data_IF_490778082965
#
_entry.id   IF_490778082965
#
_cell.length_a   1.000
_cell.length_b   1.000
_cell.length_c   1.000
_cell.angle_alpha   90.00
_cell.angle_beta   90.00
_cell.angle_gamma   90.00
#
_symmetry.space_group_name_H-M   'P 1'
#
loop_
_entity.id
_entity.type
_entity.pdbx_description
1 polymer ?
#
# COMPACT_ATOMS: atom_id res chain seq x y z
N UNK A 1 7.00 5.60 -32.90
CA UNK A 1 6.17 5.64 -31.51
C UNK A 1 6.34 4.33 -30.61
N UNK A 2 5.84 3.32 -31.51
CA UNK A 2 5.44 1.73 -30.37
C UNK A 2 6.73 1.53 -29.77
N UNK A 3 8.03 1.67 -30.67
CA UNK A 3 9.32 1.40 -29.70
C UNK A 3 10.26 2.00 -28.50
N UNK A 4 9.90 3.05 -28.64
CA UNK A 4 9.57 4.09 -28.04
C UNK A 4 9.39 3.44 -26.94
N UNK A 5 7.94 3.37 -26.91
CA UNK A 5 6.78 3.69 -25.65
C UNK A 5 7.38 1.91 -25.10
N UNK A 6 7.92 0.96 -25.79
CA UNK A 6 7.74 -0.73 -24.98
C UNK A 6 8.63 -0.33 -24.34
N UNK A 7 10.01 0.75 -24.14
CA UNK A 7 11.11 0.75 -22.93
C UNK A 7 10.95 1.56 -22.24
N UNK A 8 10.06 2.63 -22.52
CA UNK A 8 9.81 4.27 -22.22
C UNK A 8 8.74 3.94 -20.46
N UNK A 9 7.75 2.97 -20.80
CA UNK A 9 6.22 2.33 -20.22
C UNK A 9 6.76 1.85 -18.40
N UNK A 10 8.06 0.98 -18.49
CA UNK A 10 8.04 -0.10 -17.57
C UNK A 10 9.27 0.96 -16.79
N UNK A 11 9.99 1.98 -17.32
CA UNK A 11 11.00 2.49 -16.72
C UNK A 11 10.24 3.32 -16.06
N UNK A 12 8.74 4.17 -16.61
CA UNK A 12 8.70 5.31 -15.97
C UNK A 12 7.73 4.15 -15.03
N UNK A 13 7.03 3.86 -14.92
CA UNK A 13 6.23 2.60 -13.88
C UNK A 13 7.02 2.13 -12.97
N UNK A 14 8.06 1.68 -13.04
CA UNK A 14 9.07 1.49 -11.86
C UNK A 14 9.69 2.79 -11.43
N UNK A 15 10.17 3.84 -11.65
CA UNK A 15 10.53 5.14 -10.90
C UNK A 15 9.07 5.80 -10.53
N UNK A 16 7.69 5.50 -10.86
CA UNK A 16 6.49 6.05 -10.44
C UNK A 16 6.69 5.28 -8.52
N UNK A 17 6.18 3.65 -8.85
CA UNK A 17 6.69 2.74 -7.89
C UNK A 17 7.19 3.40 -6.99
N UNK A 18 8.61 3.45 -7.12
CA UNK A 18 9.57 3.75 -5.97
C UNK A 18 8.69 5.22 -5.57
N UNK A 19 8.21 6.56 -6.48
CA UNK A 19 8.06 7.51 -5.86
C UNK A 19 6.99 7.63 -4.88
N UNK A 20 5.89 7.07 -5.22
CA UNK A 20 4.95 6.47 -4.77
C UNK A 20 4.99 5.32 -3.01
N UNK A 21 5.93 4.71 -3.39
CA UNK A 21 6.58 4.05 -1.88
C UNK A 21 7.42 4.78 -1.05
N UNK A 22 8.59 5.02 -1.63
CA UNK A 22 9.33 5.40 -0.48
C UNK A 22 9.30 7.30 -0.12
N UNK A 23 8.16 8.05 -1.05
CA UNK A 23 8.37 9.57 -1.17
C UNK A 23 10.14 9.91 -0.36
N UNK A 24 11.33 9.59 -1.21
CA UNK A 24 12.53 9.52 -0.63
C UNK A 24 12.80 11.17 -1.14
N UNK A 25 12.03 11.93 -1.61
CA UNK A 25 13.05 13.31 -2.33
C UNK A 25 12.55 14.49 -0.59
N UNK A 26 11.54 14.30 -0.20
CA UNK A 26 10.91 15.21 1.56
C UNK A 26 12.51 14.88 2.15
N UNK A 27 12.56 13.74 1.90
CA UNK A 27 14.19 13.22 3.08
C UNK A 27 15.38 14.03 2.78
N UNK A 28 15.54 14.17 1.37
CA UNK A 28 16.53 15.00 0.95
C UNK A 28 16.77 16.36 1.29
N UNK A 29 14.89 16.97 0.75
CA UNK A 29 15.08 18.80 1.12
C UNK A 29 14.87 18.87 2.64
N UNK A 30 14.35 18.02 3.71
CA UNK A 30 14.57 18.40 4.41
C UNK A 30 15.66 18.14 5.41
N UNK A 31 17.05 17.94 4.86
CA UNK A 31 18.48 17.86 5.13
C UNK A 31 18.73 16.57 5.53
N UNK A 32 17.62 15.41 6.06
CA UNK A 32 17.53 14.25 6.71
C UNK A 32 17.20 14.83 8.16
N UNK A 33 16.43 15.54 8.38
CA UNK A 33 15.33 16.14 9.55
C UNK A 33 14.57 14.67 10.36
N UNK A 34 14.91 14.40 11.53
CA UNK A 34 14.46 13.56 12.20
C UNK A 34 13.09 13.92 12.83
N UNK A 35 12.17 12.91 13.50
CA UNK A 35 10.95 13.34 14.96
C UNK A 35 12.10 13.41 15.80
N UNK A 36 11.50 14.49 16.61
CA UNK A 36 12.02 15.27 18.06
C UNK A 36 13.58 16.36 17.63
N UNK A 37 14.10 16.64 16.16
CA UNK A 37 15.55 17.08 16.37
C UNK A 37 14.77 18.41 16.62
N UNK A 38 13.34 18.85 17.17
CA UNK A 38 12.74 20.16 17.26
C UNK A 38 13.12 20.88 15.96
N UNK A 39 13.02 20.87 14.77
CA UNK A 39 13.14 21.38 13.29
C UNK A 39 11.44 21.16 13.02
N UNK A 40 11.49 23.01 12.50
CA UNK A 40 9.63 22.85 12.04
C UNK A 40 9.72 22.64 10.43
N UNK A 41 8.85 21.57 10.44
CA UNK A 41 8.51 20.89 8.93
C UNK A 41 8.18 21.84 8.21
N UNK A 42 7.73 22.91 8.21
CA UNK A 42 6.99 23.38 7.69
C UNK A 42 7.34 24.81 6.64
N UNK A 43 8.61 25.08 7.27
CA UNK A 43 10.23 25.91 6.81
C UNK A 43 10.62 24.89 5.60
N UNK A 44 10.33 24.17 5.50
CA UNK A 44 11.48 23.09 3.87
C UNK A 44 10.34 23.55 2.95
N UNK A 45 11.00 23.60 1.79
CA UNK A 45 10.37 23.75 0.35
C UNK A 45 10.20 22.14 -0.42
N UNK A 46 8.43 22.20 -0.40
CA UNK A 46 8.61 20.75 -0.77
C UNK A 46 8.30 20.63 -2.40
N UNK A 47 8.42 21.88 -2.72
CA UNK A 47 7.69 22.27 -4.40
C UNK A 47 8.20 21.63 -5.43
N UNK A 48 9.26 20.68 -5.64
CA UNK A 48 9.54 20.27 -6.31
C UNK A 48 9.00 18.43 -6.08
N UNK A 49 8.47 17.94 -4.88
CA UNK A 49 8.15 16.72 -4.66
C UNK A 49 6.82 16.91 -5.28
N UNK A 50 6.27 17.68 -5.23
CA UNK A 50 4.81 18.25 -5.82
C UNK A 50 4.83 18.56 -7.32
N UNK A 51 5.61 18.85 -7.84
CA UNK A 51 5.83 18.67 -9.56
C UNK A 51 6.38 17.50 -9.87
N UNK A 52 7.05 16.55 -9.07
CA UNK A 52 7.42 15.12 -9.12
C UNK A 52 5.88 14.66 -10.23
N UNK A 53 5.23 14.88 -8.27
CA UNK A 53 3.60 13.99 -8.34
C UNK A 53 3.09 14.42 -9.50
N UNK A 54 2.73 16.08 -9.87
CA UNK A 54 1.90 16.38 -10.64
C UNK A 54 2.79 15.86 -12.32
N UNK A 55 3.82 16.07 -12.69
CA UNK A 55 4.41 15.42 -13.48
C UNK A 55 4.02 13.58 -14.04
N UNK A 56 4.19 12.60 -12.37
CA UNK A 56 3.54 11.41 -12.88
C UNK A 56 2.09 11.63 -13.17
N UNK A 57 1.34 12.24 -12.58
CA UNK A 57 -0.30 12.21 -12.71
C UNK A 57 -0.47 12.46 -14.32
N UNK A 58 0.50 13.91 -15.10
CA UNK A 58 0.45 14.33 -16.96
C UNK A 58 0.84 12.91 -17.21
N UNK A 59 1.50 13.05 -17.10
CA UNK A 59 2.09 11.00 -17.84
C UNK A 59 0.88 10.16 -18.02
N UNK A 60 0.54 10.10 -16.66
CA UNK A 60 -0.27 8.73 -16.31
C UNK A 60 -1.51 8.62 -17.26
N UNK A 61 -1.84 10.22 -17.01
CA UNK A 61 -3.47 10.35 -17.64
C UNK A 61 -3.01 10.21 -19.14
N UNK A 62 -2.21 11.13 -19.55
CA UNK A 62 -1.66 11.24 -21.11
C UNK A 62 -1.40 9.54 -21.89
N UNK A 63 -0.93 9.10 -21.06
CA UNK A 63 -0.74 6.82 -21.43
C UNK A 63 -2.07 6.71 -21.69
N UNK A 64 -3.20 6.67 -20.49
CA UNK A 64 -4.33 6.23 -20.65
C UNK A 64 -5.02 7.12 -21.61
N UNK A 65 -5.38 8.40 -22.05
CA UNK A 65 -6.03 9.00 -23.15
C UNK A 65 -5.60 7.82 -24.27
N UNK A 66 -4.31 7.72 -24.44
CA UNK A 66 -4.14 6.66 -25.19
C UNK A 66 -4.64 5.44 -25.77
N UNK A 67 -5.48 4.93 -24.45
CA UNK A 67 -5.67 3.83 -24.42
C UNK A 67 -7.50 4.46 -23.88
N UNK A 68 -7.79 5.09 -24.38
CA UNK A 68 -9.20 5.32 -23.38
C UNK A 68 -11.10 4.67 -23.58
N UNK A 69 -10.45 3.82 -24.92
CA UNK A 69 -11.37 2.68 -25.15
C UNK A 69 -10.91 1.69 -23.91
N UNK A 70 -10.28 1.07 -23.22
CA UNK A 70 -9.52 0.49 -22.41
C UNK A 70 -9.98 1.15 -20.93
N UNK A 71 -10.14 2.59 -20.68
CA UNK A 71 -10.13 3.23 -19.60
C UNK A 71 -11.66 2.93 -19.05
N UNK A 72 -12.50 3.43 -20.21
CA UNK A 72 -13.58 3.47 -20.14
C UNK A 72 -14.62 1.65 -19.87
N UNK A 73 -14.05 1.15 -20.15
CA UNK A 73 -14.45 -0.14 -19.66
C UNK A 73 -13.77 -0.80 -18.14
N UNK A 74 -12.86 0.23 -17.54
CA UNK A 74 -12.30 -0.08 -16.09
C UNK A 74 -13.49 0.91 -15.58
N UNK A 75 -13.54 2.14 -16.17
CA UNK A 75 -14.14 3.06 -15.33
C UNK A 75 -15.58 2.64 -14.62
N UNK A 76 -16.51 1.85 -15.60
CA UNK A 76 -17.44 0.72 -15.44
C UNK A 76 -17.33 -0.12 -14.62
N UNK A 77 -16.03 -0.81 -14.54
CA UNK A 77 -16.10 -2.42 -13.75
C UNK A 77 -15.65 -1.73 -12.24
N UNK A 78 -14.71 -0.36 -11.83
CA UNK A 78 -14.45 -0.24 -11.05
C UNK A 78 -15.30 0.70 -10.04
N UNK A 79 -16.52 0.71 -10.61
CA UNK A 79 -17.39 1.99 -9.88
C UNK A 79 -17.33 2.36 -8.52
N UNK A 80 -17.02 1.12 -7.69
CA UNK A 80 -16.61 2.08 -6.28
C UNK A 80 -15.20 2.94 -5.71
N UNK A 81 -14.33 2.70 -6.94
CA UNK A 81 -13.44 3.62 -6.97
C UNK A 81 -14.05 5.09 -7.18
N UNK A 82 -14.58 5.01 -7.83
CA UNK A 82 -14.80 6.19 -8.65
C UNK A 82 -16.13 7.06 -7.69
N UNK A 83 -16.90 6.08 -6.71
CA UNK A 83 -17.65 6.72 -6.00
C UNK A 83 -17.04 7.34 -4.82
N UNK A 84 -15.96 6.84 -4.27
CA UNK A 84 -14.91 6.99 -3.16
C UNK A 84 -14.08 8.44 -3.59
N UNK A 85 -13.77 8.48 -5.06
CA UNK A 85 -13.15 9.86 -5.44
C UNK A 85 -14.34 10.82 -5.47
N UNK A 86 -16.01 10.60 -5.84
CA UNK A 86 -16.85 11.48 -6.16
C UNK A 86 -17.13 11.87 -4.52
N UNK A 87 -17.19 10.85 -3.73
CA UNK A 87 -17.67 11.43 -2.66
C UNK A 87 -16.52 12.73 -1.42
N UNK A 88 -15.61 12.13 -2.21
CA UNK A 88 -13.82 13.26 -1.76
C UNK A 88 -14.10 14.18 -2.48
N UNK A 89 -14.80 14.97 -3.52
CA UNK A 89 -14.25 15.59 -4.03
C UNK A 89 -15.90 16.24 -3.86
N UNK A 90 -16.98 15.83 -3.94
CA UNK A 90 -18.03 16.34 -3.01
C UNK A 90 -17.80 16.89 -1.45
N UNK A 91 -17.04 16.51 -0.97
CA UNK A 91 -16.91 16.71 0.84
C UNK A 91 -15.96 18.05 0.74
N UNK A 92 -15.24 18.73 -0.35
CA UNK A 92 -15.19 20.53 -0.79
C UNK A 92 -16.09 20.92 0.01
N UNK A 93 -17.69 20.64 -0.44
CA UNK A 93 -18.56 21.69 -0.34
C UNK A 93 -19.28 21.76 1.18
N UNK A 94 -18.31 20.72 2.74
CA UNK A 94 -18.60 21.00 3.61
C UNK A 94 -17.54 20.83 4.22
N UNK A 95 -17.10 21.47 3.59
CA UNK A 95 -15.14 20.54 4.26
C UNK A 95 -14.52 22.11 4.91
N UNK A 96 -14.33 21.50 6.35
CA UNK A 96 -13.40 22.48 7.63
C UNK A 96 -12.56 23.42 6.99
N UNK A 97 -11.98 22.91 5.27
CA UNK A 97 -10.71 23.36 4.52
C UNK A 97 -10.56 23.34 3.59
N UNK A 98 -11.73 24.13 3.05
CA UNK A 98 -11.89 23.32 1.32
C UNK A 98 -10.71 23.40 0.31
N UNK A 99 -9.84 24.57 0.40
CA UNK A 99 -9.11 24.79 -0.17
C UNK A 99 -7.88 23.14 0.01
N UNK A 100 -7.72 22.83 1.20
CA UNK A 100 -6.81 21.65 1.24
C UNK A 100 -7.29 20.61 0.78
N UNK A 101 -8.90 20.11 1.18
CA UNK A 101 -9.59 19.25 0.77
C UNK A 101 -9.22 19.36 -1.26
N UNK A 102 -9.61 20.05 -1.76
CA UNK A 102 -9.34 20.33 -3.31
C UNK A 102 -7.93 19.91 -4.03
N UNK A 103 -6.82 20.71 -2.96
CA UNK A 103 -5.20 20.00 -3.36
C UNK A 103 -5.04 18.85 -3.16
N UNK A 104 -6.08 18.18 -2.11
CA UNK A 104 -5.70 16.47 -1.51
C UNK A 104 -6.80 15.72 -2.55
N UNK A 105 -7.59 15.89 -2.96
CA UNK A 105 -8.18 15.40 -4.26
C UNK A 105 -7.57 15.14 -5.24
N UNK A 106 -6.64 16.35 -6.06
CA UNK A 106 -5.90 16.61 -7.23
C UNK A 106 -4.99 14.93 -6.73
N UNK A 107 -4.33 15.32 -6.08
CA UNK A 107 -3.50 13.95 -5.97
C UNK A 107 -4.33 12.75 -5.42
N UNK A 108 -5.08 12.56 -4.72
CA UNK A 108 -5.88 11.48 -5.28
C UNK A 108 -6.26 10.94 -6.31
N UNK A 109 -6.90 12.05 -7.00
CA UNK A 109 -7.10 11.38 -8.42
C UNK A 109 -5.90 11.39 -9.45
N UNK A 110 -5.08 11.73 -9.25
CA UNK A 110 -3.51 11.20 -9.77
C UNK A 110 -3.10 10.17 -9.69
N UNK A 111 -3.03 9.81 -8.47
CA UNK A 111 -2.71 8.43 -7.76
C UNK A 111 -3.75 7.17 -7.95
N UNK A 112 -4.94 8.01 -8.30
CA UNK A 112 -5.99 6.90 -8.94
C UNK A 112 -5.65 6.33 -10.37
N UNK A 113 -5.56 7.48 -11.41
CA UNK A 113 -5.09 7.39 -12.36
C UNK A 113 -3.75 6.77 -12.65
N UNK A 114 -2.86 6.85 -12.07
CA UNK A 114 -1.32 5.78 -12.11
C UNK A 114 -1.72 4.48 -12.12
N UNK A 115 -3.05 4.16 -10.89
CA UNK A 115 -3.19 3.00 -10.43
C UNK A 115 -3.91 1.97 -11.49
N UNK A 116 -4.75 2.82 -12.52
CA UNK A 116 -5.75 2.39 -13.36
C UNK A 116 -5.20 2.10 -14.53
N UNK A 117 -3.56 3.19 -14.62
CA UNK A 117 -2.75 3.10 -16.34
C UNK A 117 -1.93 2.03 -15.59
N UNK A 118 -1.99 1.36 -14.71
CA UNK A 118 -1.04 0.08 -14.20
C UNK A 118 -1.95 -1.45 -14.49
N UNK A 119 -3.22 -0.97 -14.21
CA UNK A 119 -4.01 -1.81 -14.37
C UNK A 119 -4.91 -2.40 -16.05
N UNK A 120 -4.72 -1.29 -16.64
CA UNK A 120 -4.94 -0.70 -17.93
C UNK A 120 -3.25 -1.97 -19.04
N UNK A 121 -2.36 -1.73 -18.48
CA UNK A 121 -1.32 -2.10 -19.36
C UNK A 121 -0.87 -3.32 -18.66
N UNK A 122 -0.44 -3.35 -17.37
CA UNK A 122 0.23 -4.46 -16.87
C UNK A 122 -0.77 -5.80 -16.65
N UNK A 123 -0.33 -7.21 -17.04
CA UNK A 123 -0.84 -8.20 -16.43
C UNK A 123 -0.71 -8.08 -15.03
N UNK A 124 -1.09 -9.43 -14.09
CA UNK A 124 -0.50 -8.88 -12.26
C UNK A 124 0.71 -9.76 -12.68
N UNK A 125 1.08 -10.51 -13.60
CA UNK A 125 2.68 -10.85 -13.53
C UNK A 125 3.92 -9.65 -13.71
N UNK A 126 3.38 -8.83 -14.70
CA UNK A 126 4.25 -8.02 -15.69
C UNK A 126 4.39 -6.63 -13.84
N UNK A 127 2.89 -6.19 -13.36
CA UNK A 127 3.17 -5.73 -12.26
C UNK A 127 3.38 -6.26 -11.11
N UNK A 128 3.78 -7.12 -10.77
CA UNK A 128 4.75 -8.19 -9.95
C UNK A 128 5.92 -7.98 -10.28
N UNK A 129 6.32 -8.23 -11.37
CA UNK A 129 7.61 -7.69 -12.00
C UNK A 129 8.23 -6.08 -11.68
N UNK A 130 7.64 -5.38 -11.97
CA UNK A 130 7.59 -3.95 -11.78
C UNK A 130 7.52 -3.57 -10.51
N UNK A 131 6.94 -4.11 -9.74
CA UNK A 131 7.59 -3.79 -7.89
C UNK A 131 8.33 -4.78 -7.43
N UNK A 132 8.95 -5.47 -7.99
CA UNK A 132 10.08 -6.49 -7.78
C UNK A 132 11.42 -5.99 -8.01
N UNK A 133 11.14 -4.98 -9.10
CA UNK A 133 12.22 -4.11 -9.49
C UNK A 133 12.30 -3.33 -8.92
N UNK A 134 11.23 -2.15 -8.15
CA UNK A 134 11.12 -1.35 -7.56
C UNK A 134 11.53 -1.38 -6.02
N UNK A 135 10.91 -2.40 -6.05
CA UNK A 135 11.26 -2.61 -3.93
C UNK A 135 12.77 -3.20 -4.17
N UNK A 136 13.41 -3.69 -5.09
CA UNK A 136 14.61 -4.32 -5.02
C UNK A 136 15.60 -3.40 -4.99
N UNK A 137 15.60 -1.72 -6.11
CA UNK A 137 16.23 -0.82 -5.78
C UNK A 137 15.96 0.13 -4.51
N UNK A 138 14.75 0.04 -3.98
CA UNK A 138 14.44 0.60 -2.82
C UNK A 138 15.32 0.17 -1.59
N UNK A 139 15.53 -1.21 -1.42
CA UNK A 139 15.75 -1.95 -0.40
C UNK A 139 17.71 -1.42 -1.23
N UNK A 140 18.14 -1.67 -1.73
CA UNK A 140 19.73 -1.37 -2.30
C UNK A 140 19.47 -0.06 -1.54
N UNK A 141 18.94 1.35 -2.10
CA UNK A 141 19.25 2.55 -1.86
C UNK A 141 18.85 2.73 -0.14
N UNK A 142 18.20 1.92 0.27
CA UNK A 142 17.83 2.30 1.63
C UNK A 142 19.23 1.75 2.21
N UNK A 143 20.10 0.53 1.69
CA UNK A 143 20.79 0.38 2.72
C UNK A 143 22.27 0.96 2.24
N UNK A 144 22.59 1.53 0.84
CA UNK A 144 23.03 2.92 0.68
C UNK A 144 23.46 4.20 1.24
N UNK A 145 21.84 4.23 1.68
CA UNK A 145 22.00 5.81 2.50
C UNK A 145 22.34 5.57 3.72
N UNK A 146 21.97 4.28 4.70
CA UNK A 146 21.83 3.79 5.57
C UNK A 146 23.79 4.00 6.23
N UNK A 147 24.25 2.63 5.00
CA UNK A 147 25.83 2.81 5.74
C UNK A 147 26.52 4.26 5.07
N UNK A 148 26.31 4.42 3.34
CA UNK A 148 27.09 5.68 3.01
C UNK A 148 26.52 7.28 3.19
N UNK A 149 25.54 7.79 3.55
CA UNK A 149 24.47 8.61 3.74
C UNK A 149 24.06 8.88 5.27
N UNK A 150 24.94 8.06 6.60
CA UNK A 150 23.75 8.22 7.60
C UNK A 150 23.43 8.86 8.54
N UNK A 151 23.46 10.35 8.08
CA UNK A 151 22.47 11.30 8.12
C UNK A 151 20.94 11.42 8.08
N UNK A 152 20.93 10.99 6.58
CA UNK A 152 19.26 11.17 6.00
C UNK A 152 19.37 9.35 6.26
N UNK A 153 20.21 8.47 6.25
CA UNK A 153 19.77 6.63 6.23
C UNK A 153 19.61 6.32 7.84
N UNK A 154 20.17 6.48 8.84
CA UNK A 154 19.04 6.36 9.86
C UNK A 154 18.56 7.80 10.79
N UNK A 155 17.73 7.17 11.64
CA UNK A 155 17.10 8.60 11.93
C UNK A 155 17.72 8.80 13.38
N UNK A 156 17.73 10.37 13.89
CA UNK A 156 18.15 10.94 15.02
C UNK A 156 17.57 11.25 16.13
N UNK A 157 17.42 12.05 17.03
CA UNK A 157 16.71 12.07 18.14
C UNK A 157 15.67 11.16 18.85
N UNK A 158 14.32 10.99 18.73
CA UNK A 158 13.94 10.00 19.74
C UNK A 158 14.07 8.40 19.17
N UNK A 159 14.42 8.70 17.63
CA UNK A 159 14.19 7.57 17.24
C UNK A 159 15.86 6.54 16.60
N UNK A 160 16.68 7.57 17.49
CA UNK A 160 18.43 7.54 17.63
C UNK A 160 18.77 5.70 17.28
N UNK A 161 19.53 5.98 15.89
CA UNK A 161 20.08 4.42 15.72
C UNK A 161 18.98 3.34 14.58
N UNK A 162 17.84 3.88 14.74
CA UNK A 162 16.86 2.62 13.57
C UNK A 162 16.62 3.05 12.67
N UNK A 163 17.06 2.07 11.46
CA UNK A 163 17.10 2.54 9.88
C UNK A 163 16.11 3.07 9.34
N UNK A 164 16.11 4.55 8.95
CA UNK A 164 14.86 4.60 7.93
C UNK A 164 15.61 4.57 6.19
N UNK A 165 16.53 4.80 6.16
CA UNK A 165 17.14 4.05 4.48
C UNK A 165 16.53 5.23 3.45
N UNK A 166 15.70 5.51 2.64
CA UNK A 166 15.56 6.13 1.62
C UNK A 166 14.26 6.92 2.33
N UNK A 167 13.69 6.60 3.23
CA UNK A 167 12.23 6.84 3.86
C UNK A 167 12.39 8.26 4.86
N UNK A 168 11.25 8.95 4.97
CA UNK A 168 11.09 9.74 5.93
C UNK A 168 11.38 9.35 7.23
N UNK A 169 10.95 8.24 7.44
CA UNK A 169 10.63 7.64 8.66
C UNK A 169 11.12 6.06 9.11
N UNK A 170 11.16 5.66 10.11
CA UNK A 170 11.98 4.34 10.13
C UNK A 170 10.64 2.90 9.54
N UNK A 171 9.39 3.52 10.35
CA UNK A 171 8.45 2.80 10.54
C UNK A 171 7.84 2.59 8.57
N UNK A 172 7.89 4.14 8.40
CA UNK A 172 7.69 3.74 6.41
C UNK A 172 8.74 2.64 5.42
N UNK A 173 10.12 2.96 6.52
CA UNK A 173 10.82 1.81 5.83
C UNK A 173 10.38 0.48 6.44
N UNK A 174 10.06 -0.31 7.50
CA UNK A 174 9.38 -1.09 7.64
C UNK A 174 8.56 -1.52 7.02
N UNK A 175 7.18 -0.60 6.84
CA UNK A 175 6.24 -1.18 5.70
C UNK A 175 6.87 -1.19 4.57
N UNK A 176 7.26 -0.43 4.14
CA UNK A 176 7.90 -0.76 2.35
C UNK A 176 8.74 -1.97 2.51
N UNK A 177 9.47 -2.48 3.56
CA UNK A 177 10.06 -3.72 3.28
C UNK A 177 9.35 -4.66 3.55
N UNK A 178 8.47 -4.34 4.56
CA UNK A 178 7.22 -5.80 4.48
C UNK A 178 6.98 -6.09 3.44
N UNK A 179 5.80 -5.23 2.79
CA UNK A 179 4.95 -5.44 1.10
C UNK A 179 6.35 -5.85 0.05
N UNK A 180 7.45 -5.07 0.35
CA UNK A 180 8.57 -5.67 -0.73
C UNK A 180 8.96 -7.06 -0.34
N UNK A 181 8.97 -7.81 0.46
CA UNK A 181 9.48 -8.95 1.36
C UNK A 181 8.25 -9.93 0.53
N UNK A 182 7.10 -9.68 1.00
CA UNK A 182 6.15 -10.48 0.28
C UNK A 182 6.06 -10.26 -1.30
N UNK A 183 6.31 -9.16 -1.81
CA UNK A 183 6.49 -9.48 -3.54
C UNK A 183 7.53 -9.96 -3.92
N UNK A 184 8.73 -10.11 -3.44
CA UNK A 184 10.34 -11.03 -3.98
C UNK A 184 10.00 -12.17 -3.05
N UNK A 185 9.30 -12.85 -2.52
CA UNK A 185 8.58 -13.94 -2.30
C UNK A 185 7.87 -14.84 -3.45
N UNK A 186 7.03 -13.82 -3.95
CA UNK A 186 6.19 -14.56 -4.58
C UNK A 186 6.81 -14.32 -6.25
N UNK A 187 7.82 -13.55 -6.50
CA UNK A 187 8.47 -13.24 -7.87
C UNK A 187 9.73 -14.21 -8.49
N UNK A 188 10.20 -14.94 -7.47
CA UNK A 188 11.43 -16.06 -8.07
C UNK A 188 10.41 -16.77 -9.39
N UNK A 189 9.46 -16.94 -9.74
CA UNK A 189 9.14 -18.02 -10.62
C UNK A 189 8.69 -17.29 -11.68
N UNK A 190 8.76 -16.02 -11.35
CA UNK A 190 8.24 -14.89 -12.86
C UNK A 190 9.71 -14.37 -13.48
N UNK A 191 10.82 -14.78 -12.54
CA UNK A 191 12.07 -14.47 -13.40
C UNK A 191 13.24 -15.63 -14.08
N UNK A 192 14.07 -15.52 -15.20
CA UNK A 192 14.75 -16.19 -15.51
C UNK A 192 15.77 -17.31 -14.55
N UNK A 193 15.74 -19.01 -14.70
CA UNK A 193 16.32 -19.17 -13.40
C UNK A 193 17.83 -18.76 -13.23
N UNK A 194 18.47 -18.21 -14.48
CA UNK A 194 19.19 -17.64 -13.90
C UNK A 194 19.85 -16.52 -12.98
N UNK A 195 18.37 -15.76 -12.81
CA UNK A 195 18.68 -13.97 -12.39
C UNK A 195 17.47 -14.41 -10.70
N UNK A 196 17.02 -16.36 -10.60
CA UNK A 196 16.13 -16.26 -9.24
C UNK A 196 17.20 -15.71 -7.70
N UNK A 197 18.56 -15.73 -8.26
CA UNK A 197 19.17 -15.87 -6.91
C UNK A 197 19.55 -14.53 -6.66
N UNK A 198 19.33 -13.71 -7.75
CA UNK A 198 19.10 -12.10 -7.15
C UNK A 198 18.22 -12.07 -6.22
N UNK A 199 16.70 -12.40 -6.72
CA UNK A 199 15.61 -12.44 -5.95
C UNK A 199 15.44 -12.77 -4.43
N UNK A 200 16.26 -13.54 -4.36
CA UNK A 200 16.83 -14.34 -3.28
C UNK A 200 17.94 -13.49 -2.51
N UNK A 201 19.02 -12.98 -3.11
CA UNK A 201 20.08 -12.22 -2.33
C UNK A 201 18.92 -10.85 -1.80
N UNK A 202 17.67 -10.02 -2.41
CA UNK A 202 17.65 -9.00 -2.68
C UNK A 202 16.47 -8.65 -1.13
N UNK A 203 16.02 -10.45 -1.57
CA UNK A 203 14.95 -10.73 -0.04
C UNK A 203 16.03 -10.40 1.16
N UNK A 204 16.86 -10.94 1.20
CA UNK A 204 17.55 -11.36 2.43
C UNK A 204 18.20 -10.02 2.84
N UNK A 205 18.42 -9.03 1.57
CA UNK A 205 18.72 -7.54 2.36
C UNK A 205 17.44 -7.24 3.12
N UNK A 206 16.17 -7.41 2.24
CA UNK A 206 14.97 -7.07 2.84
C UNK A 206 14.51 -7.15 3.97
N UNK A 207 14.60 -8.55 4.66
CA UNK A 207 14.87 -9.33 5.77
C UNK A 207 15.74 -8.40 6.94
N UNK A 208 17.30 -8.22 6.28
CA UNK A 208 18.04 -7.16 7.18
C UNK A 208 17.62 -5.85 7.44
N UNK A 209 17.03 -5.05 6.56
CA UNK A 209 16.51 -3.93 6.98
C UNK A 209 15.15 -4.20 7.37
N UNK A 210 14.49 -4.73 7.86
CA UNK A 210 13.13 -5.52 8.28
C UNK A 210 13.55 -5.33 10.12
N UNK A 211 14.93 -5.84 10.37
CA UNK A 211 15.15 -6.14 11.99
C UNK A 211 15.87 -4.74 12.02
N UNK A 212 16.66 -4.02 11.12
CA UNK A 212 17.41 -2.82 11.58
C UNK A 212 16.32 -1.12 11.44
N UNK A 213 15.20 -1.74 11.00
CA UNK A 213 13.71 -0.72 11.09
C UNK A 213 13.79 -0.63 12.43
N UNK A 214 13.73 -1.30 13.20
CA UNK A 214 13.23 -2.04 14.96
C UNK A 214 11.67 -1.32 15.06
N UNK A 215 11.05 -1.66 13.99
CA UNK A 215 9.60 -1.69 13.99
C UNK A 215 8.95 -2.36 14.09
N UNK A 216 8.02 -3.05 15.40
CA UNK A 216 7.49 -4.00 15.82
C UNK A 216 6.37 -4.26 14.99
N UNK A 217 5.86 -2.88 14.34
CA UNK A 217 4.42 -3.20 13.78
C UNK A 217 4.75 -4.11 12.26
N UNK A 218 5.86 -3.84 11.84
CA UNK A 218 6.38 -4.47 10.75
C UNK A 218 6.74 -5.53 10.89
N UNK A 219 7.52 -6.29 11.58
CA UNK A 219 7.86 -7.05 11.42
C UNK A 219 6.77 -8.85 12.53
N UNK A 220 5.77 -8.01 12.93
CA UNK A 220 4.62 -8.68 13.09
C UNK A 220 4.15 -8.74 11.85
N UNK A 221 3.61 -7.63 11.06
CA UNK A 221 3.15 -8.06 9.98
C UNK A 221 3.73 -8.60 8.88
N UNK A 222 5.44 -8.87 8.90
CA UNK A 222 5.90 -9.77 7.77
C UNK A 222 5.33 -10.92 8.28
N UNK A 223 6.05 -11.46 9.79
CA UNK A 223 5.49 -12.68 9.77
C UNK A 223 4.17 -13.25 9.71
N UNK A 224 2.99 -12.62 9.80
CA UNK A 224 1.68 -13.31 9.75
C UNK A 224 1.79 -13.47 8.47
N UNK A 225 1.90 -12.34 7.29
CA UNK A 225 2.00 -12.29 5.79
C UNK A 225 2.69 -13.82 5.66
N UNK A 226 3.49 -14.15 5.72
CA UNK A 226 4.54 -14.99 5.70
C UNK A 226 3.71 -16.53 6.01
N UNK A 227 3.39 -16.07 7.08
CA UNK A 227 2.17 -17.23 7.62
C UNK A 227 0.93 -17.64 6.81
N UNK A 228 0.64 -16.47 6.39
CA UNK A 228 -0.72 -15.83 5.39
C UNK A 228 -0.05 -17.08 3.98
N UNK A 229 0.55 -16.22 3.80
CA UNK A 229 1.03 -16.63 2.08
C UNK A 229 1.39 -18.08 2.01
N UNK A 230 1.40 -18.80 2.95
CA UNK A 230 2.20 -20.38 3.30
C UNK A 230 1.08 -21.16 3.60
N UNK A 231 0.07 -20.66 4.03
CA UNK A 231 -1.36 -21.24 4.30
C UNK A 231 -2.43 -21.20 2.89
N UNK A 232 -2.35 -20.07 2.40
CA UNK A 232 -3.36 -19.74 1.24
C UNK A 232 -2.29 -20.67 0.19
N UNK A 233 -1.01 -20.85 0.02
CA UNK A 233 -0.33 -21.56 -0.86
C UNK A 233 -0.81 -23.16 -0.72
N UNK A 234 -1.29 -23.90 0.47
CA UNK A 234 -1.32 -24.36 0.90
C UNK A 234 -2.50 -25.42 0.87
N UNK A 235 -3.85 -24.61 1.40
CA UNK A 235 -5.57 -24.53 1.26
C UNK A 235 -5.68 -24.12 0.53
N UNK A 236 -5.21 -23.40 -0.59
CA UNK A 236 -5.70 -23.53 -1.87
C UNK A 236 -6.57 -24.91 -2.32
N UNK A 237 -6.43 -25.81 -2.13
CA UNK A 237 -6.69 -27.32 -2.75
C UNK A 237 -7.96 -27.46 -2.22
N UNK A 238 -8.34 -26.81 -0.33
CA UNK A 238 -8.98 -27.80 0.32
C UNK A 238 -10.44 -26.44 0.68
N UNK A 239 -11.59 -26.32 0.32
CA UNK A 239 -12.71 -25.69 0.40
C UNK A 239 -13.04 -24.83 1.54
N UNK A 240 -13.22 -25.77 2.54
CA UNK A 240 -13.51 -25.66 3.74
C UNK A 240 -12.57 -25.00 4.86
N UNK A 241 -10.78 -24.89 4.30
CA UNK A 241 -9.89 -24.13 4.94
C UNK A 241 -9.51 -23.15 4.42
N UNK A 242 -9.38 -22.42 3.61
CA UNK A 242 -9.12 -21.24 3.15
C UNK A 242 -9.49 -20.08 3.94
N UNK A 243 -10.79 -19.94 4.05
CA UNK A 243 -11.80 -18.86 4.88
C UNK A 243 -11.41 -19.25 6.07
N UNK A 244 -11.26 -20.09 7.17
CA UNK A 244 -10.97 -20.59 8.24
C UNK A 244 -9.95 -20.30 8.41
N UNK A 245 -8.42 -20.30 7.08
CA UNK A 245 -7.04 -20.06 7.50
C UNK A 245 -6.80 -18.28 7.40
N UNK A 246 -7.17 -17.63 6.42
CA UNK A 246 -7.66 -16.48 6.59
C UNK A 246 -8.35 -15.82 7.71
N UNK A 247 -9.48 -16.60 8.47
CA UNK A 247 -10.32 -15.56 9.77
C UNK A 247 -8.94 -16.08 10.96
N UNK A 248 -8.16 -17.38 10.74
CA UNK A 248 -7.23 -17.30 12.00
C UNK A 248 -5.93 -17.02 11.33
N UNK A 249 -5.72 -16.54 10.44
CA UNK A 249 -4.78 -15.52 10.29
C UNK A 249 -5.15 -13.49 10.93
N UNK A 250 -5.98 -13.42 10.48
CA UNK A 250 -6.69 -12.31 11.41
C UNK A 250 -7.05 -12.34 12.71
N UNK A 251 -7.46 -13.51 13.05
CA UNK A 251 -7.28 -13.63 14.87
C UNK A 251 -6.42 -13.94 15.11
N UNK A 252 -5.21 -14.67 14.75
CA UNK A 252 -4.09 -14.40 15.47
C UNK A 252 -3.37 -13.06 15.24
N UNK A 253 -3.16 -12.62 14.20
CA UNK A 253 -2.54 -11.10 14.10
C UNK A 253 -3.37 -10.29 15.35
N UNK A 254 -4.88 -10.19 15.08
CA UNK A 254 -5.22 -9.61 15.89
C UNK A 254 -4.75 -9.73 17.89
N UNK A 255 -4.96 -10.82 18.05
CA UNK A 255 -4.31 -11.30 19.77
C UNK A 255 -2.71 -10.89 19.55
N UNK A 256 -2.03 -11.10 18.46
CA UNK A 256 -0.59 -10.71 18.72
C UNK A 256 -0.71 -9.37 19.30
N UNK A 257 -1.26 -8.47 17.95
CA UNK A 257 -1.77 -7.18 18.36
C UNK A 257 -2.13 -6.55 19.67
N UNK A 258 -2.79 -7.48 20.31
CA UNK A 258 -4.04 -7.24 21.67
C UNK A 258 -2.85 -7.86 22.91
N UNK A 259 -2.07 -8.75 22.64
CA UNK A 259 -1.28 -9.32 23.70
C UNK A 259 0.17 -8.03 23.59
N UNK A 260 0.90 -7.82 22.82
CA UNK A 260 1.94 -6.23 22.66
C UNK A 260 0.88 -5.40 23.16
N UNK A 261 -0.48 -4.53 22.79
CA UNK A 261 -0.68 -3.50 23.70
C UNK A 261 -0.62 -3.82 24.86
N UNK A 262 -1.59 -4.51 24.94
CA UNK A 262 -2.21 -5.00 26.96
C UNK A 262 -0.83 -5.44 27.83
N UNK A 263 -0.09 -6.17 27.36
CA UNK A 263 1.54 -6.51 28.03
C UNK A 263 2.48 -5.48 28.17
N UNK A 264 2.39 -4.65 27.11
CA UNK A 264 3.46 -3.39 26.87
C UNK A 264 3.97 -3.20 28.07
N UNK A 265 2.81 -2.54 29.07
CA UNK A 265 3.49 -1.80 29.97
C UNK A 265 4.01 -2.54 31.28
N UNK A 266 3.96 -4.01 31.18
CA UNK A 266 4.07 -4.93 32.16
C UNK A 266 5.64 -5.85 31.75
N UNK A 267 5.66 -5.71 30.06
CA UNK A 267 6.71 -6.26 29.99
C UNK A 267 8.01 -5.05 29.49
N UNK A 268 7.32 -3.76 29.20
CA UNK A 268 8.93 -2.68 29.36
C UNK A 268 9.40 -2.02 30.50
N UNK A 269 8.35 -2.63 31.54
CA UNK A 269 8.85 -1.63 33.17
C UNK A 269 9.87 -2.47 32.97
N UNK A 270 10.60 -3.89 33.04
CA UNK A 270 11.67 -4.02 33.35
C UNK A 270 12.81 -3.92 32.47
N UNK A 271 12.62 -3.07 31.13
CA UNK A 271 13.52 -2.39 30.13
C UNK A 271 13.70 -0.76 30.49
N UNK A 272 13.09 0.03 31.21
CA UNK A 272 13.22 1.33 31.69
C UNK A 272 12.65 2.20 30.46
N UNK A 273 11.47 1.29 29.67
CA UNK A 273 11.04 2.20 28.74
C UNK A 273 9.80 2.69 28.84
N UNK A 274 9.92 3.97 28.05
CA UNK A 274 8.58 4.41 27.72
C UNK A 274 7.49 3.42 26.80
N UNK A 275 6.31 3.54 27.49
CA UNK A 275 5.12 3.06 26.99
C UNK A 275 4.57 3.57 25.97
N UNK A 276 5.36 4.00 24.87
CA UNK A 276 4.35 4.78 23.61
C UNK A 276 3.30 4.02 22.82
N UNK A 277 2.65 3.06 23.50
CA UNK A 277 1.70 2.27 23.15
C UNK A 277 0.40 2.44 24.27
N UNK A 278 0.07 3.47 25.15
CA UNK A 278 -1.05 4.08 26.11
C UNK A 278 -1.81 5.05 25.43
N UNK A 279 -1.40 5.54 24.47
CA UNK A 279 -2.54 6.74 24.10
C UNK A 279 -2.97 6.62 23.10
N UNK A 280 -3.46 5.55 22.55
CA UNK A 280 -3.82 4.93 21.03
C UNK A 280 -5.32 4.75 21.52
N UNK A 281 -5.52 4.29 22.62
CA UNK A 281 -6.85 3.90 23.15
C UNK A 281 -7.67 5.24 23.24
N UNK A 282 -6.77 6.00 23.94
CA UNK A 282 -7.49 7.79 24.09
C UNK A 282 -7.79 8.66 22.84
N UNK A 283 -6.40 8.56 22.27
CA UNK A 283 -6.73 9.03 20.68
C UNK A 283 -8.18 8.74 20.10
N UNK A 284 -8.48 7.21 19.98
CA UNK A 284 -9.57 6.62 19.33
C UNK A 284 -11.06 7.23 19.85
N UNK A 285 -10.67 7.38 21.50
CA UNK A 285 -11.94 8.10 22.24
C UNK A 285 -12.52 9.71 21.89
N UNK A 286 -11.21 10.02 21.91
CA UNK A 286 -11.39 11.43 21.58
C UNK A 286 -11.71 11.84 20.07
N UNK A 287 -11.05 10.69 19.08
CA UNK A 287 -11.48 10.67 17.86
C UNK A 287 -13.12 10.33 17.79
N UNK A 288 -13.29 9.34 18.45
CA UNK A 288 -15.35 8.78 18.56
C UNK A 288 -15.83 10.18 19.29
N UNK A 289 -15.93 10.92 19.66
CA UNK A 289 -16.87 11.83 20.39
C UNK A 289 -16.42 13.39 19.05
N UNK A 290 -15.31 13.18 18.94
CA UNK A 290 -15.32 14.41 17.09
C UNK A 290 -16.13 13.53 16.13
N UNK A 291 -15.98 12.20 15.95
CA UNK A 291 -17.41 11.39 14.81
C UNK A 291 -18.64 12.13 14.94
N UNK A 292 -18.89 11.48 16.70
CA UNK A 292 -20.33 12.21 16.68
C UNK A 292 -20.80 13.36 16.24
N UNK A 293 -20.22 14.42 16.39
CA UNK A 293 -20.70 15.72 15.91
C UNK A 293 -21.03 15.38 14.60
N UNK A 294 -20.40 14.49 13.70
CA UNK A 294 -20.43 14.65 12.12
C UNK A 294 -20.48 13.32 11.45
N UNK A 295 -21.31 12.83 11.69
CA UNK A 295 -21.15 11.25 11.50
C UNK A 295 -21.20 10.93 9.96
N UNK A 296 -21.66 10.93 9.59
CA UNK A 296 -22.49 11.08 7.77
C UNK A 296 -21.63 11.51 7.15
N UNK A 297 -21.07 12.94 6.78
CA UNK A 297 -20.30 13.09 5.98
C UNK A 297 -18.62 13.44 6.39
N UNK A 298 -18.81 13.47 7.94
CA UNK A 298 -17.26 13.49 8.38
C UNK A 298 -16.91 15.25 7.56
N UNK A 299 -15.81 15.86 8.13
CA UNK A 299 -15.09 16.97 8.34
C UNK A 299 -14.84 17.88 6.96
N UNK A 300 -14.65 16.73 5.78
CA UNK A 300 -13.95 17.38 4.68
C UNK A 300 -12.83 16.24 4.66
N UNK A 301 -12.96 15.82 3.17
CA UNK A 301 -11.47 15.02 2.85
C UNK A 301 -9.77 15.20 2.94
N UNK A 302 -9.23 15.13 4.14
CA UNK A 302 -7.75 15.44 4.89
C UNK A 302 -8.04 16.80 5.41
N UNK A 303 -9.26 17.34 5.94
CA UNK A 303 -9.37 18.36 6.74
C UNK A 303 -9.41 18.03 7.72
N UNK A 304 -9.25 16.98 8.44
CA UNK A 304 -9.15 17.21 9.87
C UNK A 304 -8.11 16.84 11.19
N UNK A 305 -6.82 16.05 10.14
CA UNK A 305 -6.28 16.28 10.88
C UNK A 305 -4.93 17.61 10.49
N UNK A 306 -5.22 18.97 11.14
CA UNK A 306 -4.38 20.21 10.61
C UNK A 306 -4.02 20.92 12.01
N UNK A 307 -3.61 19.72 12.76
CA UNK A 307 -2.91 20.63 14.07
C UNK A 307 -3.83 21.35 15.41
N UNK A 308 -3.04 22.19 15.80
CA UNK A 308 -4.22 23.25 16.29
C UNK A 308 -5.13 24.12 15.95
N UNK A 309 -5.42 23.84 14.59
CA UNK A 309 -6.45 24.45 13.80
C UNK A 309 -7.62 23.39 13.33
N UNK A 310 -8.36 23.51 13.29
CA UNK A 310 -9.95 22.64 13.27
C UNK A 310 -9.95 21.74 14.19
N UNK A 311 -10.49 20.42 13.74
CA UNK A 311 -11.41 19.35 14.75
C UNK A 311 -10.25 18.68 15.70
N UNK A 312 -8.87 18.60 14.66
CA UNK A 312 -8.01 17.72 16.01
C UNK A 312 -7.51 18.40 16.82
N UNK A 313 -7.38 20.09 16.92
CA UNK A 313 -7.01 20.52 18.64
C UNK A 313 -7.05 20.25 19.63
N UNK A 314 -8.85 19.74 19.59
CA UNK A 314 -9.38 19.12 20.67
C UNK A 314 -8.51 17.80 21.42
N UNK A 315 -8.37 16.77 20.30
CA UNK A 315 -7.46 15.88 20.12
C UNK A 315 -6.17 16.26 20.66
N UNK A 316 -5.15 16.99 20.12
CA UNK A 316 -3.73 17.28 20.35
C UNK A 316 -4.24 18.13 22.00
N UNK A 317 -5.03 18.98 22.44
CA UNK A 317 -5.22 19.56 23.78
C UNK A 317 -5.38 18.22 24.89
N UNK A 318 -6.15 17.36 24.37
CA UNK A 318 -5.91 16.34 25.47
C UNK A 318 -4.98 15.64 25.41
N UNK A 319 -4.47 15.13 24.12
CA UNK A 319 -3.00 14.37 24.68
C UNK A 319 -2.15 14.79 24.89
N UNK A 320 -1.98 16.20 25.00
CA UNK A 320 -0.90 17.24 25.58
C UNK A 320 0.97 17.16 24.71
N UNK A 321 0.17 16.07 23.16
CA UNK A 321 1.15 15.75 22.53
C UNK A 321 1.03 15.98 21.11
N UNK A 322 2.02 16.36 20.37
CA UNK A 322 1.09 16.17 18.71
C UNK A 322 1.05 15.44 18.36
N UNK A 323 -0.72 15.21 17.65
CA UNK A 323 -1.13 13.74 17.34
C UNK A 323 -1.57 14.20 15.59
N UNK A 324 -0.54 13.16 14.70
CA UNK A 324 -0.76 13.74 13.49
C UNK A 324 -1.91 12.91 12.65
N UNK A 325 -2.33 11.51 13.11
CA UNK A 325 -3.52 11.02 12.92
C UNK A 325 -3.75 9.79 14.08
N UNK A 326 -5.00 9.45 13.41
CA UNK A 326 -5.44 8.58 14.78
C UNK A 326 -4.37 7.02 14.62
N UNK A 327 -3.79 6.40 13.95
CA UNK A 327 -3.11 5.48 13.84
C UNK A 327 -4.44 4.07 13.62
N UNK A 328 -5.17 4.43 13.04
CA UNK A 328 -6.36 3.81 12.52
C UNK A 328 -7.58 4.08 11.36
N UNK A 329 -7.05 3.68 10.51
CA UNK A 329 -7.41 4.03 8.68
C UNK A 329 -8.79 4.14 8.86
N UNK A 330 -9.93 3.16 9.29
CA UNK A 330 -11.41 3.87 9.46
C UNK A 330 -11.67 4.38 10.32
N UNK A 331 -11.24 4.94 11.41
CA UNK A 331 -11.49 5.94 12.04
C UNK A 331 -10.73 7.49 11.37
N UNK A 332 -9.87 7.20 11.20
CA UNK A 332 -9.29 8.40 9.79
C UNK A 332 -10.38 8.57 8.85
N UNK A 333 -10.81 7.54 8.02
CA UNK A 333 -11.75 7.53 6.86
C UNK A 333 -13.20 8.47 7.20
N UNK A 334 -13.76 7.87 8.67
CA UNK A 334 -14.93 8.65 9.05
C UNK A 334 -14.59 9.86 9.35
N UNK A 335 -13.28 10.56 10.23
CA UNK A 335 -13.53 11.57 10.58
C UNK A 335 -13.29 12.41 9.38
N UNK A 336 -12.55 12.19 8.21
CA UNK A 336 -12.60 12.87 6.58
C UNK A 336 -14.01 12.82 5.91
N UNK A 337 -14.44 11.25 5.71
CA UNK A 337 -15.64 11.70 4.48
C UNK A 337 -17.14 10.71 5.06
N UNK A 338 -16.63 10.67 6.58
CA UNK A 338 -18.26 10.38 7.22
C UNK A 338 -18.37 8.97 7.03
N UNK A 339 -18.97 8.18 7.59
CA UNK A 339 -19.89 6.81 7.54
C UNK A 339 -20.34 6.16 6.12
N UNK A 340 -20.70 7.27 5.36
CA UNK A 340 -20.67 7.01 4.14
C UNK A 340 -19.86 6.47 3.09
N UNK A 341 -18.81 7.50 3.05
CA UNK A 341 -17.18 7.11 2.68
C UNK A 341 -16.56 5.53 3.20
N UNK A 342 -17.39 5.28 4.94
CA UNK A 342 -17.33 3.75 4.98
C UNK A 342 -17.56 3.17 4.83
N UNK A 343 -18.45 2.99 3.92
CA UNK A 343 -19.56 2.00 4.36
C UNK A 343 -19.20 1.21 2.62
N UNK A 344 -19.10 2.72 2.00
CA UNK A 344 -18.45 2.69 0.21
C UNK A 344 -17.10 1.88 0.33
N UNK A 345 -16.20 2.66 1.15
CA UNK A 345 -15.07 1.53 1.12
C UNK A 345 -15.29 0.02 1.35
N UNK A 346 -16.31 -0.39 2.47
CA UNK A 346 -16.28 -1.55 3.29
C UNK A 346 -16.54 -2.27 2.16
N UNK A 347 -17.50 -2.30 1.33
CA UNK A 347 -18.10 -2.57 0.76
C UNK A 347 -17.57 -3.14 -0.80
N UNK A 348 -16.42 -2.33 -1.25
CA UNK A 348 -15.83 -2.35 -2.28
C UNK A 348 -14.38 -2.99 -1.82
N UNK A 349 -14.16 -2.60 -0.70
CA UNK A 349 -12.74 -3.96 -0.32
C UNK A 349 -13.56 -5.43 -0.20
N UNK A 350 -15.02 -5.52 0.41
CA UNK A 350 -15.60 -6.95 0.82
C UNK A 350 -16.16 -7.58 -0.77
N UNK A 351 -15.89 -6.86 -1.59
CA UNK A 351 -16.44 -7.36 -3.25
C UNK A 351 -14.51 -7.72 -3.86
N UNK A 352 -13.74 -6.83 -3.59
CA UNK A 352 -12.12 -7.26 -4.33
C UNK A 352 -11.62 -8.23 -3.33
N UNK A 353 -12.04 -8.75 -1.76
CA UNK A 353 -11.60 -9.64 -1.07
C UNK A 353 -12.12 -10.77 -1.16
N UNK A 354 -13.66 -11.03 -1.77
CA UNK A 354 -13.87 -12.08 -2.34
C UNK A 354 -13.55 -12.91 -3.62
N UNK A 355 -13.21 -11.46 -4.50
CA UNK A 355 -12.42 -11.89 -5.81
C UNK A 355 -11.09 -12.45 -5.68
N UNK A 356 -10.67 -11.30 -4.79
CA UNK A 356 -9.27 -12.17 -4.58
C UNK A 356 -9.18 -13.81 -4.33
N UNK A 357 -10.28 -14.09 -2.97
CA UNK A 357 -10.31 -15.49 -2.33
C UNK A 357 -10.77 -16.16 -3.99
N UNK A 358 -11.73 -15.74 -4.67
CA UNK A 358 -12.12 -16.79 -5.38
C UNK A 358 -10.74 -17.03 -6.68
N UNK A 359 -10.02 -16.20 -6.85
CA UNK A 359 -8.67 -15.74 -8.38
C UNK A 359 -7.56 -16.68 -7.82
N UNK A 360 -7.30 -16.62 -5.97
CA UNK A 360 -6.32 -17.54 -5.83
C UNK A 360 -6.85 -19.00 -5.49
N UNK A 361 -8.26 -18.94 -5.44
CA UNK A 361 -8.17 -20.44 -5.38
C UNK A 361 -8.53 -20.88 -6.76
N UNK A 362 -9.25 -20.47 -7.71
CA UNK A 362 -9.28 -21.28 -8.89
C UNK A 362 -8.73 -20.72 -10.42
N UNK A 363 -7.14 -20.57 -9.83
CA UNK A 363 -6.19 -20.38 -10.74
C UNK A 363 -5.05 -20.84 -10.30
N UNK A 364 -4.34 -21.31 -11.44
CA UNK A 364 -2.64 -22.28 -10.74
C UNK A 364 -1.42 -21.10 -10.71
N UNK A 365 -1.50 -20.00 -11.25
CA UNK A 365 0.01 -19.28 -10.62
C UNK A 365 -0.39 -18.37 -9.47
N UNK A 366 0.88 -18.50 -9.16
CA UNK A 366 1.55 -17.78 -7.88
C UNK A 366 1.04 -16.29 -7.30
N UNK A 367 1.20 -15.67 -9.10
CA UNK A 367 1.31 -14.65 -9.19
C UNK A 367 -0.61 -14.18 -8.66
N UNK A 368 -1.41 -14.73 -8.69
CA UNK A 368 -2.88 -15.04 -8.41
C UNK A 368 -2.83 -15.20 -6.87
N UNK A 369 -2.10 -15.40 -5.93
CA UNK A 369 -2.60 -14.96 -4.16
C UNK A 369 -2.19 -13.70 -4.47
N UNK A 370 -1.13 -12.69 -5.20
CA UNK A 370 -0.49 -11.05 -4.63
C UNK A 370 -2.32 -10.72 -4.60
N UNK A 371 -3.53 -10.48 -4.96
CA UNK A 371 -4.44 -9.47 -4.54
C UNK A 371 -4.84 -9.77 -2.92
N UNK A 372 -5.09 -11.10 -2.87
CA UNK A 372 -5.35 -12.02 -1.49
C UNK A 372 -4.66 -11.10 -0.62
N UNK A 373 -3.07 -11.56 -0.79
CA UNK A 373 -2.40 -11.51 0.50
C UNK A 373 -2.29 -9.80 0.79
N UNK A 374 -1.95 -9.03 -0.35
CA UNK A 374 -1.79 -7.33 -0.58
C UNK A 374 -3.35 -6.82 0.30
N UNK A 375 -4.59 -7.55 0.20
CA UNK A 375 -5.77 -7.04 0.99
C UNK A 375 -5.55 -7.64 2.28
N UNK A 376 -5.03 -8.58 2.48
CA UNK A 376 -4.83 -9.34 4.03
C UNK A 376 -4.06 -8.10 4.59
N UNK A 377 -2.99 -7.75 3.75
CA UNK A 377 -1.87 -6.89 4.26
C UNK A 377 -2.48 -5.04 4.58
N UNK A 378 -3.46 -4.67 4.01
CA UNK A 378 -4.50 -3.74 3.93
C UNK A 378 -5.46 -3.67 5.36
N UNK A 379 -5.42 -4.77 5.80
CA UNK A 379 -6.41 -4.84 7.23
C UNK A 379 -5.05 -4.90 8.65
N UNK A 380 -4.24 -5.56 8.00
CA UNK A 380 -3.48 -5.34 9.41
C UNK A 380 -2.93 -4.09 9.05
N UNK A 381 -2.36 -3.37 8.36
CA UNK A 381 -1.78 -2.11 8.63
C UNK A 381 -2.41 -1.19 8.78
N UNK A 382 -3.86 -0.94 8.67
CA UNK A 382 -4.85 0.19 8.96
C UNK A 382 -5.30 0.13 10.32
N UNK A 383 -4.84 -1.16 11.08
CA UNK A 383 -5.27 -1.19 12.23
C UNK A 383 -4.39 -0.37 13.38
N UNK A 384 -2.87 -0.35 12.79
CA UNK A 384 -1.86 -0.08 13.15
C UNK A 384 -1.27 1.28 13.05
N UNK A 385 -1.46 1.78 11.87
CA UNK A 385 -0.45 3.15 10.93
C UNK A 385 -1.84 3.92 10.40
N UNK A 386 -2.84 3.37 9.66
CA UNK A 386 -3.63 3.93 9.04
C UNK A 386 -3.66 4.47 7.75
N UNK A 387 -4.47 5.20 7.13
CA UNK A 387 -4.69 6.08 5.63
C UNK A 387 -4.64 4.90 4.16
N UNK A 388 -5.99 4.87 4.54
CA UNK A 388 -7.17 3.43 3.70
C UNK A 388 -7.11 4.60 2.07
N UNK A 389 -7.09 5.98 2.00
CA UNK A 389 -7.51 6.77 1.11
C UNK A 389 -6.26 7.86 1.12
N UNK A 390 -4.80 7.55 0.94
CA UNK A 390 -3.89 8.65 1.00
C UNK A 390 -3.87 9.16 -0.24
N UNK A 391 -3.65 9.98 -0.86
CA UNK A 391 -2.82 10.53 -1.56
C UNK A 391 -1.54 10.25 -1.91
N UNK A 392 -0.84 10.08 -2.89
CA UNK A 392 0.64 9.96 -2.86
C UNK A 392 0.94 8.72 -2.34
N UNK A 393 0.52 7.83 -1.94
CA UNK A 393 0.70 6.71 -1.37
C UNK A 393 0.67 5.22 -2.28
N UNK A 394 1.65 4.46 -2.28
CA UNK A 394 1.75 3.22 -2.87
C UNK A 394 0.25 1.97 -2.41
N UNK A 395 -0.27 2.51 -1.56
CA UNK A 395 -1.23 1.24 -0.98
C UNK A 395 -2.21 1.89 -1.53
N UNK A 396 -2.91 2.85 -1.77
CA UNK A 396 -4.37 3.53 -2.79
C UNK A 396 -3.77 2.92 -4.00
N UNK A 397 -2.78 3.34 -4.92
CA UNK A 397 -2.20 3.11 -6.03
C UNK A 397 -2.32 1.37 -6.16
N UNK A 398 -1.71 0.72 -4.99
CA UNK A 398 -1.89 -0.70 -5.52
C UNK A 398 -3.29 -1.30 -5.27
N UNK A 399 -4.25 -0.38 -4.26
CA UNK A 399 -5.67 -1.20 -3.95
C UNK A 399 -6.38 -0.77 -5.52
N UNK A 400 -6.18 0.49 -6.19
CA UNK A 400 -6.66 0.64 -7.05
C UNK A 400 -6.42 0.04 -8.06
N UNK A 401 -5.03 -0.26 -8.34
CA UNK A 401 -4.48 -1.30 -9.38
C UNK A 401 -5.12 -2.81 -9.66
N UNK A 402 -5.34 -3.60 -8.26
CA UNK A 402 -5.79 -4.69 -8.23
C UNK A 402 -7.27 -5.07 -7.98
N UNK A 403 -7.66 -3.79 -8.41
CA UNK A 403 -9.43 -4.22 -7.55
C UNK A 403 -9.98 -3.87 -9.11
N UNK A 404 -8.96 -3.29 -9.94
CA UNK A 404 -9.64 -3.15 -11.43
C UNK A 404 -8.94 -4.77 -12.68
N UNK A 405 -7.64 -4.56 -11.65
CA UNK A 405 -7.06 -5.82 -12.43
C UNK A 405 -7.67 -7.37 -12.14
N UNK A 406 -8.26 -7.51 -11.15
CA UNK A 406 -8.71 -8.35 -10.86
C UNK A 406 -10.10 -9.05 -11.34
N UNK A 407 -10.68 -7.63 -11.93
CA UNK A 407 -12.21 -7.69 -12.44
C UNK A 407 -11.91 -8.13 -14.14
N UNK A 408 -10.68 -8.40 -14.80
CA UNK A 408 -10.44 -8.87 -15.95
C UNK A 408 -11.02 -10.06 -16.07
N UNK A 409 -11.66 -10.83 -17.49
CA UNK A 409 -11.58 -12.22 -17.19
C UNK A 409 -10.41 -13.23 -17.58
N UNK A 410 -10.50 -13.81 -16.33
CA UNK A 410 -9.09 -15.17 -16.56
C UNK A 410 -8.88 -15.55 -18.08
N UNK A 411 -8.54 -14.68 -18.80
CA UNK A 411 -7.59 -14.93 -20.23
C UNK A 411 -7.72 -16.55 -20.01
N UNK A 412 -8.76 -17.64 -20.55
CA UNK A 412 -8.32 -18.78 -20.91
C UNK A 412 -7.34 -19.62 -21.89
N UNK A 413 -5.96 -19.73 -21.76
CA UNK A 413 -5.53 -20.27 -22.71
C UNK A 413 -6.44 -21.09 -23.87
N UNK A 414 -6.43 -20.52 -24.97
CA UNK A 414 -7.12 -21.48 -25.61
C UNK A 414 -6.63 -22.95 -25.69
N UNK A 415 -7.31 -23.59 -25.48
CA UNK A 415 -7.05 -25.09 -25.91
C UNK A 415 -6.47 -25.02 -26.96
N UNK A 416 -5.04 -25.51 -27.64
CA UNK A 416 -4.59 -25.75 -28.80
C UNK A 416 -5.79 -26.58 -29.70
N UNK A 417 -5.98 -25.78 -30.86
CA UNK A 417 -6.72 -26.45 -31.59
C UNK A 417 -6.04 -28.04 -31.59
N UNK A 418 -6.35 -29.24 -31.10
CA UNK A 418 -5.90 -29.97 -31.80
C UNK A 418 -6.40 -30.68 -33.63
N UNK A 419 -4.96 -29.83 -34.40
CA UNK A 419 -5.44 -30.09 -35.48
C UNK A 419 -4.99 -31.68 -35.59
N UNK A 420 -6.41 -32.23 -35.99
CA UNK A 420 -6.30 -33.35 -36.65
C UNK A 420 -5.00 -34.15 -37.27
N UNK A 421 -4.51 -34.76 -36.89
CA UNK A 421 -2.93 -36.05 -37.57
C UNK A 421 -4.41 -36.42 -38.39
N UNK A 422 -4.39 -36.23 -39.55
CA UNK A 422 -4.28 -36.84 -40.35
C UNK A 422 -3.10 -37.12 -41.32
N UNK A 423 -2.49 -38.73 -40.78
CA UNK A 423 -1.99 -39.46 -40.88
C UNK A 423 -1.89 -39.84 -42.12
N UNK A 424 -0.78 -40.06 -42.92
CA UNK A 424 -0.73 -40.15 -44.51
C UNK A 424 -0.52 -41.99 -44.33
N UNK A 425 -1.69 -42.79 -45.29
CA UNK A 425 -1.69 -44.06 -45.29
C UNK A 425 -1.43 -44.39 -46.94
N UNK A 426 -0.31 -44.53 -47.37
CA UNK A 426 0.55 -45.03 -48.74
C UNK A 426 0.22 -46.68 -48.03
N UNK A 427 -0.47 -47.82 -48.60
CA UNK A 427 -0.26 -49.35 -48.63
C UNK A 427 -0.98 -49.75 -49.67
N UNK A 428 -0.88 -49.70 -51.03
CA UNK A 428 -0.59 -51.13 -51.73
C UNK A 428 -1.77 -51.99 -51.86
N UNK A 429 -2.26 -52.07 -53.41
CA UNK A 429 -2.81 -53.35 -54.17
C UNK A 429 -4.30 -53.96 -53.86
N UNK A 430 -4.81 -53.35 -54.96
CA UNK A 430 -5.50 -54.58 -55.75
C UNK A 430 -6.42 -53.75 -56.89
#
# INVERSE_FOLDING_TARGET
MEKFLKYFEPSFAVLAIIHYSANWLPLILSGGASEGDGTDINSFDFTLNVLLFLLTYVISASLLLLRWKKFLIFARRGAFIWVMILIALASYFWSDFPARTLKSCIGLIGSTLFGVYLASRYTLKEQLKLLAWAYGIIAVLSVLFAIGLPRYGVEQAVHAGAWRGIYNHKNLLGRGMTIGGVILTLSPGLFEKKDRWICRMVLGIICILLVMAKSSSSLINFTVLMMSLTAYRILRFRYLLLIPAFLATITLAYTAVYIYTENAEQLLGLIGKDPSLTGRTDIWAWAREMIDKRPWLGYGYTAFWQGLDGGSAYIIRAARWPVPYSHNGILDLWLDIGLLGVIVYCIGFGINLLRAIFIARFSTGLERIWPLIFLTYLILTNTTEGGIISQNNIFWVLYTTLSISIMMPIEQKTKPQLSSKILPNSCTNR
#
